data_IF_702359795919
#
_entry.id   IF_702359795919
#
_cell.length_a   1.000
_cell.length_b   1.000
_cell.length_c   1.000
_cell.angle_alpha   90.00
_cell.angle_beta   90.00
_cell.angle_gamma   90.00
#
_symmetry.space_group_name_H-M   'P 1'
#
loop_
_entity.id
_entity.type
_entity.pdbx_description
1 polymer ?
#
# COMPACT_ATOMS: atom_id res chain seq x y z
N UNK A 1 18.28 -10.42 -31.28
CA UNK A 1 17.99 -8.74 -31.29
C UNK A 1 17.17 -9.14 -30.40
N UNK A 2 16.24 -9.54 -30.24
CA UNK A 2 15.28 -9.65 -28.68
C UNK A 2 15.81 -10.53 -27.97
N UNK A 3 16.50 -11.69 -27.28
CA UNK A 3 17.35 -11.85 -26.87
C UNK A 3 18.18 -10.98 -25.83
N UNK A 4 18.56 -10.15 -26.69
CA UNK A 4 19.74 -9.02 -25.91
C UNK A 4 18.75 -7.91 -25.47
N UNK A 5 17.90 -7.96 -25.62
CA UNK A 5 17.15 -6.74 -25.37
C UNK A 5 16.22 -7.66 -23.66
N UNK A 6 16.19 -8.60 -23.71
CA UNK A 6 15.26 -9.62 -22.39
C UNK A 6 16.69 -9.31 -21.73
N UNK A 7 17.60 -10.02 -22.06
CA UNK A 7 18.97 -10.19 -20.87
C UNK A 7 19.04 -8.66 -20.02
N UNK A 8 19.36 -7.70 -21.42
CA UNK A 8 19.47 -6.24 -20.04
C UNK A 8 18.61 -5.61 -19.54
N UNK A 9 17.00 -6.16 -19.83
CA UNK A 9 15.97 -6.10 -19.15
C UNK A 9 15.79 -6.83 -17.77
N UNK A 10 16.44 -8.11 -17.57
CA UNK A 10 16.97 -8.63 -16.24
C UNK A 10 17.80 -7.94 -15.70
N UNK A 11 18.95 -7.11 -15.95
CA UNK A 11 19.75 -6.55 -15.18
C UNK A 11 19.25 -5.45 -14.65
N UNK A 12 18.02 -4.59 -14.85
CA UNK A 12 17.62 -3.43 -14.21
C UNK A 12 16.21 -4.06 -13.44
N UNK A 13 15.95 -5.31 -13.18
CA UNK A 13 14.80 -5.56 -12.46
C UNK A 13 14.90 -6.19 -11.34
N UNK A 14 14.85 -5.57 -10.41
CA UNK A 14 15.12 -6.24 -8.73
C UNK A 14 14.43 -7.48 -8.49
N UNK A 15 15.67 -7.77 -8.07
CA UNK A 15 15.15 -9.25 -7.03
C UNK A 15 13.71 -8.98 -6.52
N UNK A 16 12.57 -9.85 -7.25
CA UNK A 16 11.59 -9.98 -6.48
C UNK A 16 11.57 -11.27 -5.60
N UNK A 17 11.28 -10.74 -4.05
CA UNK A 17 11.11 -12.06 -3.21
C UNK A 17 9.72 -12.61 -3.35
N UNK A 18 10.25 -14.05 -3.41
CA UNK A 18 9.31 -14.57 -3.30
C UNK A 18 8.14 -14.41 -2.06
N UNK A 19 6.92 -14.20 -2.47
CA UNK A 19 5.97 -14.21 -1.53
C UNK A 19 5.75 -15.29 -0.40
N UNK A 20 6.26 -14.93 1.52
CA UNK A 20 6.37 -15.14 2.28
C UNK A 20 5.55 -14.05 3.40
N UNK A 21 5.44 -15.33 4.76
CA UNK A 21 4.46 -14.61 5.83
C UNK A 21 5.62 -13.51 6.24
N UNK A 22 6.84 -13.40 6.25
CA UNK A 22 7.54 -12.07 6.43
C UNK A 22 7.18 -10.77 5.91
N UNK A 23 7.06 -11.20 4.42
CA UNK A 23 6.67 -9.63 3.34
C UNK A 23 5.10 -9.38 3.28
N UNK A 24 4.04 -10.01 3.91
CA UNK A 24 2.53 -10.22 4.61
C UNK A 24 2.57 -9.20 5.55
N UNK A 25 3.47 -9.60 6.61
CA UNK A 25 4.18 -8.80 8.02
C UNK A 25 4.42 -7.37 8.04
N UNK A 26 5.15 -7.41 6.63
CA UNK A 26 5.76 -6.36 6.31
C UNK A 26 4.76 -5.30 5.84
N UNK A 27 3.79 -5.65 4.73
CA UNK A 27 2.46 -4.91 4.44
C UNK A 27 1.40 -4.66 5.63
N UNK A 28 1.39 -5.35 6.27
CA UNK A 28 -0.07 -4.98 7.26
C UNK A 28 0.92 -4.11 8.00
N UNK A 29 2.19 -3.81 8.22
CA UNK A 29 2.47 -2.70 9.02
C UNK A 29 2.24 -1.33 8.60
N UNK A 30 2.98 -1.62 7.14
CA UNK A 30 2.91 -0.15 6.00
C UNK A 30 1.42 0.24 6.18
N UNK A 31 0.48 -1.02 6.35
CA UNK A 31 -1.20 -0.62 6.01
C UNK A 31 -1.53 0.29 7.59
N UNK A 32 -1.07 -0.34 8.47
CA UNK A 32 -1.18 0.40 10.04
C UNK A 32 -0.52 1.65 9.95
N UNK A 33 0.77 2.04 9.14
CA UNK A 33 1.46 3.16 9.00
C UNK A 33 0.54 4.41 8.30
N UNK A 34 -0.14 3.83 7.08
CA UNK A 34 -0.55 4.33 6.08
C UNK A 34 -2.23 5.25 6.74
N UNK A 35 -2.47 4.32 7.18
CA UNK A 35 -3.77 4.56 8.25
C UNK A 35 -3.77 5.62 9.36
N UNK A 36 -2.51 5.78 9.98
CA UNK A 36 -2.51 6.65 10.86
C UNK A 36 -1.70 8.07 10.34
N UNK A 37 -1.19 7.90 9.21
CA UNK A 37 -0.57 8.90 8.11
C UNK A 37 -1.91 9.83 7.94
N UNK A 38 -2.94 8.97 7.01
CA UNK A 38 -4.36 9.38 6.60
C UNK A 38 -5.32 9.84 7.89
N UNK A 39 -4.68 9.40 9.32
CA UNK A 39 -5.65 10.57 10.26
C UNK A 39 -4.82 11.48 10.87
N UNK A 40 -3.91 11.88 10.51
CA UNK A 40 -3.28 12.89 10.43
C UNK A 40 -3.15 14.40 9.94
N UNK A 41 -3.02 13.77 8.44
CA UNK A 41 -3.27 14.85 7.39
C UNK A 41 -4.57 15.24 6.43
N UNK A 42 -5.59 14.16 7.45
CA UNK A 42 -7.14 14.87 6.61
C UNK A 42 -7.98 15.26 7.21
N UNK A 43 -8.02 16.28 7.30
CA UNK A 43 -8.78 17.40 8.14
C UNK A 43 -10.36 16.78 7.88
N UNK A 44 -10.98 16.31 6.63
CA UNK A 44 -12.28 15.91 6.38
C UNK A 44 -12.17 14.59 7.14
N UNK A 45 -12.72 13.95 7.99
CA UNK A 45 -13.08 12.74 8.48
C UNK A 45 -14.49 11.83 7.91
N UNK A 46 -14.41 12.22 6.95
CA UNK A 46 -15.22 11.52 5.80
C UNK A 46 -16.87 12.25 5.95
N UNK A 47 -17.09 13.38 4.86
CA UNK A 47 -18.61 13.44 4.84
C UNK A 47 -18.44 11.28 3.80
N UNK A 48 -20.30 11.60 4.19
CA UNK A 48 -20.56 10.18 3.41
C UNK A 48 -20.44 9.45 2.53
N UNK A 49 -19.82 7.89 2.58
CA UNK A 49 -20.54 6.88 2.81
C UNK A 49 -20.70 6.14 4.18
N UNK A 50 -21.57 5.56 5.11
CA UNK A 50 -21.37 5.28 6.08
C UNK A 50 -19.79 3.75 6.01
N UNK A 51 -19.15 4.29 7.20
CA UNK A 51 -17.49 3.10 6.91
C UNK A 51 -18.17 1.88 7.52
N UNK A 52 -17.74 0.98 6.97
CA UNK A 52 -17.66 -0.48 8.20
C UNK A 52 -17.02 -0.58 9.73
N UNK A 53 -16.36 0.76 9.78
CA UNK A 53 -14.60 0.46 10.75
C UNK A 53 -15.56 1.76 11.16
N UNK A 54 -15.59 1.84 12.85
CA UNK A 54 -16.46 3.05 13.77
C UNK A 54 -14.95 3.51 13.90
N UNK A 55 -14.74 5.11 13.91
CA UNK A 55 -13.91 6.08 13.38
C UNK A 55 -13.26 6.21 12.60
N UNK A 56 -13.50 5.51 11.45
CA UNK A 56 -12.65 6.05 9.93
C UNK A 56 -13.65 6.75 9.13
N UNK A 57 -13.88 7.80 8.37
CA UNK A 57 -14.43 7.33 7.27
C UNK A 57 -14.35 6.54 6.27
N UNK A 58 -15.21 6.27 5.15
CA UNK A 58 -14.89 5.54 4.10
C UNK A 58 -13.70 5.53 3.39
N UNK A 59 -13.89 7.15 2.75
CA UNK A 59 -12.41 7.40 2.04
C UNK A 59 -11.12 7.63 2.91
N UNK A 60 -11.12 7.27 3.89
CA UNK A 60 -10.27 7.82 5.43
C UNK A 60 -9.43 6.18 5.13
N UNK A 61 -10.23 4.97 5.55
CA UNK A 61 -10.18 3.69 5.43
C UNK A 61 -9.85 3.53 3.65
N UNK A 62 -10.10 3.77 2.58
CA UNK A 62 -9.78 3.43 1.43
C UNK A 62 -8.58 4.06 1.01
N UNK A 63 -8.16 5.13 1.27
CA UNK A 63 -6.74 5.81 1.14
C UNK A 63 -5.90 5.58 2.21
N UNK A 64 -5.99 5.44 3.42
CA UNK A 64 -5.05 4.72 4.54
C UNK A 64 -4.09 3.66 3.71
N UNK A 65 -6.17 2.45 3.43
CA UNK A 65 -4.99 0.90 3.16
C UNK A 65 -3.97 0.52 1.59
N UNK A 66 -5.08 2.27 0.84
CA UNK A 66 -4.00 2.10 -0.97
C UNK A 66 -2.78 3.30 -0.44
N UNK A 67 -2.44 4.13 0.22
CA UNK A 67 -1.34 4.39 0.75
C UNK A 67 -0.35 3.27 1.19
N UNK A 68 -0.77 2.66 2.23
CA UNK A 68 -0.19 1.59 3.06
C UNK A 68 0.47 0.74 1.82
N UNK A 69 -0.27 0.06 0.48
CA UNK A 69 -0.32 -0.86 0.08
C UNK A 69 0.99 0.33 -0.92
N UNK A 70 0.87 1.30 -1.24
CA UNK A 70 2.12 1.95 -1.97
C UNK A 70 3.48 1.84 -1.45
N UNK A 71 3.52 2.04 0.16
CA UNK A 71 4.92 2.09 0.87
C UNK A 71 5.28 0.54 1.21
N UNK A 72 4.53 -0.14 1.25
CA UNK A 72 4.94 -1.62 1.48
C UNK A 72 5.48 -2.14 -0.23
#
# INVERSE_FOLDING_TARGET
>A
MIHSILLAAQATVPATPVWSFKIALVMVICNILGLALVRIGTQDRGTKPPSPVPGFGFPQLLAGTSFGHILG
#
